data_IF_567108848356
#
_entry.id   IF_567108848356
#
_cell.length_a   1.000
_cell.length_b   1.000
_cell.length_c   1.000
_cell.angle_alpha   90.00
_cell.angle_beta   90.00
_cell.angle_gamma   90.00
#
_symmetry.space_group_name_H-M   'P 1'
#
loop_
_entity.id
_entity.type
_entity.pdbx_description
1 polymer ?
#
# COMPACT_ATOMS: atom_id res chain seq x y z
N UNK A 1 68.58 24.77 -5.09
CA UNK A 1 67.63 24.76 -3.86
C UNK A 1 66.79 25.46 -4.62
N UNK A 2 65.86 24.90 -5.50
CA UNK A 2 64.88 25.47 -6.27
C UNK A 2 63.45 24.72 -6.29
N UNK A 3 63.50 23.29 -5.35
CA UNK A 3 62.77 22.15 -5.49
C UNK A 3 61.23 22.36 -4.57
N UNK A 4 61.46 23.60 -3.97
CA UNK A 4 60.49 24.16 -2.62
C UNK A 4 58.92 24.80 -2.89
N UNK A 5 59.26 25.25 -3.93
CA UNK A 5 58.18 26.68 -4.37
C UNK A 5 57.10 25.89 -5.21
N UNK A 6 57.54 25.76 -6.55
CA UNK A 6 56.59 25.22 -6.87
C UNK A 6 55.55 24.09 -6.97
N UNK A 7 55.99 22.84 -5.89
CA UNK A 7 55.79 22.08 -5.54
C UNK A 7 54.46 22.43 -4.41
N UNK A 8 55.12 23.64 -3.10
CA UNK A 8 54.17 23.94 -2.56
C UNK A 8 52.66 25.23 -3.13
N UNK A 9 52.94 25.60 -4.05
CA UNK A 9 52.01 26.34 -4.85
C UNK A 9 51.09 25.08 -4.94
N UNK A 10 51.43 24.21 -5.89
CA UNK A 10 50.63 23.22 -6.33
C UNK A 10 49.53 22.47 -5.56
N UNK A 11 50.88 22.24 -3.85
CA UNK A 11 49.84 21.93 -3.06
C UNK A 11 48.62 22.62 -2.77
N UNK A 12 49.16 23.75 -2.44
CA UNK A 12 48.61 25.15 -2.09
C UNK A 12 46.78 25.06 -2.67
N UNK A 13 47.52 24.61 -4.15
CA UNK A 13 46.01 24.98 -4.99
C UNK A 13 44.93 23.57 -5.24
N UNK A 14 45.57 22.27 -4.91
CA UNK A 14 45.21 21.32 -4.54
C UNK A 14 44.37 20.93 -3.23
N UNK A 15 44.63 21.73 -2.06
CA UNK A 15 43.87 22.05 -0.82
C UNK A 15 42.88 22.77 -0.83
N UNK A 16 43.34 24.00 -1.79
CA UNK A 16 42.35 25.28 -1.21
C UNK A 16 41.02 24.48 -2.45
N UNK A 17 41.13 24.11 -3.91
CA UNK A 17 40.07 23.49 -4.53
C UNK A 17 39.18 22.09 -3.59
N UNK A 18 39.74 21.09 -2.69
CA UNK A 18 38.94 20.25 -1.67
C UNK A 18 37.61 20.28 -1.76
N UNK A 19 37.53 21.53 -0.80
CA UNK A 19 35.97 21.64 -0.21
C UNK A 19 34.97 22.32 -1.09
N UNK A 20 35.21 22.66 -2.43
CA UNK A 20 34.66 22.45 -3.74
C UNK A 20 33.94 21.33 -4.08
N UNK A 21 34.26 20.47 -3.38
CA UNK A 21 33.51 19.19 -4.06
C UNK A 21 32.54 18.28 -2.48
N UNK A 22 32.58 19.32 -1.83
CA UNK A 22 31.68 18.48 -0.69
C UNK A 22 30.35 19.41 -0.79
N UNK A 23 29.73 18.44 -1.80
CA UNK A 23 28.60 18.30 -2.59
C UNK A 23 27.88 18.59 -1.11
N UNK A 24 26.92 19.34 -0.53
CA UNK A 24 26.12 19.10 0.77
C UNK A 24 24.92 18.54 0.30
N UNK A 25 24.79 17.16 0.13
CA UNK A 25 24.17 15.95 0.66
C UNK A 25 22.99 16.41 1.49
N UNK A 26 22.14 17.53 1.40
CA UNK A 26 21.18 17.73 2.26
C UNK A 26 20.33 16.26 1.77
N UNK A 27 20.42 15.26 3.10
CA UNK A 27 19.45 14.06 3.03
C UNK A 27 18.20 14.88 3.11
N UNK A 28 17.52 14.47 1.81
CA UNK A 28 16.13 15.03 1.95
C UNK A 28 14.79 14.14 2.65
N UNK A 29 15.16 14.65 4.29
CA UNK A 29 13.80 14.07 5.27
C UNK A 29 12.88 14.21 4.43
N UNK A 30 12.13 13.15 4.51
CA UNK A 30 10.00 13.44 4.14
C UNK A 30 9.91 12.91 5.30
N UNK A 31 10.10 12.49 6.73
CA UNK A 31 9.38 12.18 7.34
C UNK A 31 8.79 13.82 7.62
N UNK A 32 8.60 14.47 8.07
CA UNK A 32 7.93 15.45 8.35
C UNK A 32 6.72 16.32 7.62
N UNK A 33 7.04 15.67 6.23
CA UNK A 33 6.07 15.94 5.15
C UNK A 33 4.89 14.49 5.16
N UNK A 34 5.13 13.32 5.49
CA UNK A 34 4.35 11.95 5.29
C UNK A 34 3.02 12.42 5.90
N UNK A 35 1.89 12.17 5.20
CA UNK A 35 0.35 12.11 5.84
C UNK A 35 0.66 10.96 7.12
N UNK A 36 -0.65 11.44 8.63
CA UNK A 36 -0.98 10.47 8.97
C UNK A 36 -1.40 9.19 8.61
N UNK A 37 -1.41 8.08 9.32
CA UNK A 37 -1.38 6.50 9.30
C UNK A 37 -3.23 6.63 8.49
N UNK A 38 -3.35 6.31 7.39
CA UNK A 38 -4.74 6.03 6.90
C UNK A 38 -5.44 4.87 6.52
N UNK A 39 -6.53 4.30 7.08
CA UNK A 39 -7.09 3.05 6.38
C UNK A 39 -7.91 2.93 4.86
N UNK A 40 -7.17 1.87 4.34
CA UNK A 40 -6.83 2.07 2.90
C UNK A 40 -8.36 0.45 2.88
N UNK A 41 -8.87 0.28 1.92
CA UNK A 41 -9.70 -0.57 1.78
C UNK A 41 -9.62 -1.09 -0.37
N UNK A 42 -8.71 -2.15 -0.16
CA UNK A 42 -9.65 -3.17 -1.60
C UNK A 42 -10.43 -3.94 -1.94
N UNK A 43 -11.28 -3.76 -2.48
CA UNK A 43 -12.17 -4.40 -2.89
C UNK A 43 -12.51 -5.47 -4.29
N UNK A 44 -13.05 -6.23 -4.52
CA UNK A 44 -13.44 -5.92 -6.24
C UNK A 44 -15.19 -6.74 -6.00
N UNK A 45 -15.90 -6.28 -6.47
CA UNK A 45 -17.24 -6.73 -6.56
C UNK A 45 -17.71 -7.08 -8.27
N UNK A 46 -17.67 -8.12 -8.59
CA UNK A 46 -18.30 -8.67 -9.50
C UNK A 46 -19.09 -9.84 -9.59
N UNK A 47 -19.83 -10.01 -10.62
CA UNK A 47 -21.26 -11.17 -10.87
C UNK A 47 -21.25 -12.36 -10.14
N UNK A 48 -20.13 -12.84 -10.25
CA UNK A 48 -19.63 -14.31 -9.67
C UNK A 48 -19.43 -14.50 -8.76
N UNK A 49 -19.31 -14.10 -7.51
CA UNK A 49 -18.78 -13.92 -6.21
C UNK A 49 -19.04 -13.45 -5.44
N UNK A 50 -19.55 -13.70 -4.32
CA UNK A 50 -19.49 -12.70 -3.05
C UNK A 50 -18.96 -11.25 -3.26
N UNK A 51 -18.82 -10.48 -3.28
CA UNK A 51 -18.55 -9.09 -2.33
C UNK A 51 -17.10 -9.18 -1.34
N UNK A 52 -15.75 -8.86 -1.86
CA UNK A 52 -14.53 -9.55 -1.09
C UNK A 52 -13.72 -7.91 -0.71
N UNK A 53 -13.19 -7.78 0.36
CA UNK A 53 -12.77 -6.63 1.07
C UNK A 53 -11.91 -6.82 2.05
N UNK A 54 -10.36 -6.61 1.34
CA UNK A 54 -9.07 -6.48 2.47
C UNK A 54 -9.25 -4.83 2.99
N UNK A 55 -8.95 -4.76 4.53
CA UNK A 55 -8.78 -3.68 5.25
C UNK A 55 -7.40 -3.43 5.35
N UNK A 56 -6.43 -2.28 5.42
CA UNK A 56 -5.66 -2.60 5.64
C UNK A 56 -5.08 -0.69 6.29
N UNK A 57 -4.40 -0.41 6.68
CA UNK A 57 -3.04 0.85 6.69
C UNK A 57 -2.08 1.49 5.55
N UNK A 58 -2.08 2.64 5.45
CA UNK A 58 -0.92 3.04 4.86
C UNK A 58 0.14 2.59 5.71
N UNK A 59 1.70 2.84 5.43
CA UNK A 59 2.60 2.81 5.99
C UNK A 59 4.09 3.49 5.61
N UNK A 60 4.67 3.70 6.00
CA UNK A 60 6.16 4.36 5.44
C UNK A 60 7.54 3.60 5.27
N UNK A 61 8.23 4.12 4.64
CA UNK A 61 9.24 2.79 4.00
C UNK A 61 10.12 2.47 5.33
N UNK A 62 10.43 2.50 6.21
CA UNK A 62 11.21 3.02 7.38
C UNK A 62 10.57 2.24 8.66
N UNK A 63 9.12 2.10 8.40
CA UNK A 63 8.04 1.16 10.22
C UNK A 63 8.73 -0.13 9.34
N UNK A 64 8.20 -0.73 10.72
CA UNK A 64 7.92 -2.39 10.36
C UNK A 64 6.27 -2.60 10.25
N UNK A 65 6.37 -3.55 9.35
CA UNK A 65 5.15 -3.80 8.57
C UNK A 65 4.06 -5.17 9.43
N UNK A 66 4.13 -4.65 10.63
CA UNK A 66 3.49 -4.99 11.79
C UNK A 66 2.17 -4.29 11.59
N UNK A 67 0.83 -5.19 11.81
CA UNK A 67 -0.26 -4.32 12.00
C UNK A 67 -0.60 -3.51 10.68
N UNK A 68 -0.33 -4.05 9.81
CA UNK A 68 -0.67 -3.58 8.24
C UNK A 68 -1.92 -3.64 7.57
N UNK A 69 -2.48 -4.95 8.25
CA UNK A 69 -4.27 -5.63 7.63
C UNK A 69 -4.39 -5.46 9.13
N UNK A 70 -5.68 -4.88 9.17
CA UNK A 70 -6.53 -4.25 10.05
C UNK A 70 -7.63 -5.46 10.39
N UNK A 71 -7.46 -6.22 11.32
CA UNK A 71 -7.99 -7.87 11.72
C UNK A 71 -9.14 -7.27 12.10
N UNK A 72 -9.37 -6.29 13.02
CA UNK A 72 -10.46 -5.98 13.84
C UNK A 72 -11.15 -4.54 13.81
N UNK A 73 -11.33 -4.36 12.30
CA UNK A 73 -11.96 -3.43 11.76
C UNK A 73 -13.49 -3.79 11.71
N UNK A 74 -14.39 -3.00 11.82
CA UNK A 74 -15.93 -3.04 11.44
C UNK A 74 -16.19 -2.80 9.85
N UNK A 75 -16.50 -4.08 9.33
CA UNK A 75 -16.73 -3.79 7.82
C UNK A 75 -18.27 -3.95 7.64
N UNK A 76 -18.64 -2.70 6.42
CA UNK A 76 -20.57 -2.89 6.30
C UNK A 76 -20.39 -2.78 4.83
N UNK A 77 -21.20 -3.30 4.44
CA UNK A 77 -21.77 -4.03 2.89
C UNK A 77 -22.95 -2.85 2.95
N UNK A 78 -23.22 -2.16 1.92
CA UNK A 78 -23.93 -1.49 1.60
C UNK A 78 -24.71 -1.99 -0.19
N UNK A 79 -26.02 -1.88 -0.77
CA UNK A 79 -26.23 -2.51 -1.71
C UNK A 79 -27.15 -1.63 -2.12
N UNK A 80 -27.34 -0.73 -3.40
CA UNK A 80 -28.40 0.09 -4.14
C UNK A 80 -28.44 1.22 -2.68
N UNK A 81 -27.62 1.71 -1.99
CA UNK A 81 -27.49 2.64 -1.04
C UNK A 81 -27.86 2.33 0.78
N UNK A 82 -28.38 0.79 0.44
CA UNK A 82 -29.00 0.29 1.83
C UNK A 82 -28.21 -0.24 2.28
N UNK A 83 -28.00 -0.80 3.56
CA UNK A 83 -27.37 -1.01 4.31
C UNK A 83 -27.84 -2.97 4.36
N UNK A 84 -26.85 -3.03 4.11
CA UNK A 84 -26.84 -5.01 3.66
C UNK A 84 -26.61 -5.90 5.01
N UNK A 85 -25.63 -5.87 5.64
CA UNK A 85 -24.81 -6.57 6.84
C UNK A 85 -23.53 -6.06 6.76
N UNK A 86 -23.12 -6.59 7.83
CA UNK A 86 -21.61 -6.40 8.28
C UNK A 86 -20.57 -7.77 7.07
N UNK A 87 -19.80 -7.74 7.12
CA UNK A 87 -18.44 -8.67 6.08
C UNK A 87 -17.56 -9.41 7.29
N UNK A 88 -17.76 -10.90 7.28
CA UNK A 88 -17.14 -11.20 8.47
C UNK A 88 -15.28 -12.05 8.19
N UNK A 89 -14.90 -11.17 8.57
CA UNK A 89 -13.26 -12.02 8.52
C UNK A 89 -12.69 -13.09 8.44
N UNK A 90 -12.37 -13.40 7.51
CA UNK A 90 -11.66 -14.54 7.14
C UNK A 90 -10.27 -14.66 6.86
N UNK A 91 -9.26 -15.67 7.41
CA UNK A 91 -8.14 -15.55 7.43
C UNK A 91 -7.56 -16.90 6.30
N UNK A 92 -6.75 -16.56 5.28
CA UNK A 92 -6.46 -17.17 4.28
C UNK A 92 -5.12 -17.48 4.34
N UNK A 93 -4.53 -18.80 4.70
CA UNK A 93 -3.14 -18.99 4.93
C UNK A 93 -2.51 -19.20 3.34
N UNK A 94 -2.05 -18.12 2.93
CA UNK A 94 -1.59 -18.14 1.59
C UNK A 94 0.52 -18.10 2.36
N UNK A 95 0.90 -18.52 1.60
CA UNK A 95 2.53 -18.35 1.82
C UNK A 95 3.09 -18.00 0.48
N UNK A 96 3.31 -17.35 0.21
CA UNK A 96 4.00 -16.53 -0.87
C UNK A 96 5.37 -17.14 -0.68
N UNK A 97 6.19 -17.70 -1.88
CA UNK A 97 7.23 -17.82 -1.84
C UNK A 97 8.60 -16.51 -1.79
N UNK A 98 10.19 -16.90 -0.85
CA UNK A 98 10.44 -15.89 -0.29
C UNK A 98 11.06 -15.24 -1.67
N UNK A 99 11.25 -14.68 -2.39
CA UNK A 99 11.74 -14.56 -3.27
C UNK A 99 11.64 -12.79 -4.23
N UNK A 100 10.63 -11.98 -3.78
CA UNK A 100 10.22 -11.15 -3.59
C UNK A 100 10.67 -10.03 -2.28
N UNK A 101 11.90 -9.38 -2.75
CA UNK A 101 12.63 -8.66 -1.68
C UNK A 101 11.47 -7.32 -0.74
N UNK A 102 11.69 -7.88 0.07
CA UNK A 102 11.54 -6.41 1.59
C UNK A 102 9.92 -7.05 1.77
N UNK A 103 9.05 -8.17 1.57
CA UNK A 103 7.84 -8.07 2.41
C UNK A 103 7.85 -8.91 3.77
N UNK A 104 7.07 -8.54 4.85
CA UNK A 104 7.83 -8.92 6.23
C UNK A 104 6.22 -10.31 6.47
N UNK A 105 6.51 -11.14 7.35
CA UNK A 105 5.81 -12.35 7.44
C UNK A 105 4.51 -12.22 7.68
N UNK A 106 4.02 -11.10 7.87
CA UNK A 106 2.37 -10.44 8.17
C UNK A 106 1.66 -10.12 6.79
N UNK A 107 2.83 -9.61 5.79
CA UNK A 107 2.35 -9.47 4.74
C UNK A 107 2.54 -10.47 3.74
N UNK A 108 3.45 -11.31 4.36
CA UNK A 108 3.63 -12.92 3.36
C UNK A 108 2.12 -14.20 3.70
N UNK A 109 1.48 -14.26 4.94
CA UNK A 109 1.10 -15.29 5.41
C UNK A 109 -0.75 -14.10 6.21
N UNK A 110 -0.94 -15.14 6.36
CA UNK A 110 -2.60 -15.16 6.72
C UNK A 110 -3.19 -14.10 6.89
N UNK A 111 -3.83 -14.02 5.33
CA UNK A 111 -4.20 -12.61 4.88
C UNK A 111 -5.55 -12.52 5.53
N UNK A 112 -6.49 -11.53 5.77
CA UNK A 112 -7.56 -11.15 6.85
C UNK A 112 -8.63 -10.72 5.25
N UNK A 113 -9.25 -11.37 4.97
CA UNK A 113 -10.09 -10.93 3.54
C UNK A 113 -11.82 -10.96 4.31
N UNK A 114 -12.47 -10.16 4.95
CA UNK A 114 -14.11 -9.90 4.95
C UNK A 114 -14.54 -9.76 3.52
N UNK A 115 -15.64 -10.43 3.71
CA UNK A 115 -16.20 -11.64 3.13
C UNK A 115 -17.84 -11.26 3.33
N UNK A 116 -18.93 -11.34 2.66
CA UNK A 116 -20.01 -10.95 3.00
C UNK A 116 -20.71 -12.04 2.23
N UNK A 117 -22.18 -12.26 2.49
CA UNK A 117 -23.10 -13.22 2.00
C UNK A 117 -23.76 -12.65 0.39
N UNK A 118 -23.55 -11.24 0.14
CA UNK A 118 -24.14 -11.05 -1.58
C UNK A 118 -23.44 -11.26 -2.62
N UNK A 119 -23.58 -11.65 -3.31
CA UNK A 119 -23.69 -12.01 -4.67
C UNK A 119 -24.16 -10.88 -5.57
N UNK A 120 -23.58 -9.97 -6.28
CA UNK A 120 -23.99 -8.88 -7.43
C UNK A 120 -24.53 -9.18 -8.11
N UNK A 121 -25.62 -8.42 -8.44
CA UNK A 121 -26.13 -8.21 -9.95
C UNK A 121 -24.98 -7.07 -10.76
N UNK A 122 -25.05 -7.32 -12.20
CA UNK A 122 -24.24 -5.88 -13.00
C UNK A 122 -25.31 -4.96 -12.72
N UNK A 123 -24.83 -3.41 -12.63
CA UNK A 123 -25.13 -2.17 -12.19
C UNK A 123 -25.48 -2.00 -10.67
N UNK A 124 -25.58 -2.93 -9.56
CA UNK A 124 -25.66 -2.83 -8.45
C UNK A 124 -24.22 -1.52 -7.83
N UNK A 125 -25.21 -0.78 -7.05
CA UNK A 125 -24.26 0.33 -6.43
C UNK A 125 -23.24 -0.35 -5.41
N UNK A 126 -22.33 -1.06 -4.96
CA UNK A 126 -21.92 -1.51 -3.89
C UNK A 126 -21.26 -0.38 -2.89
N UNK A 127 -21.18 -0.32 -2.30
CA UNK A 127 -20.23 0.72 -0.78
C UNK A 127 -19.97 -0.25 -0.10
N UNK A 128 -18.98 0.10 0.43
CA UNK A 128 -18.23 -0.53 1.57
C UNK A 128 -17.34 0.19 2.42
N UNK A 129 -17.85 0.45 3.81
CA UNK A 129 -17.13 1.24 4.78
C UNK A 129 -16.74 0.35 5.84
N UNK A 130 -15.66 1.17 6.08
CA UNK A 130 -14.66 0.38 7.59
C UNK A 130 -14.30 0.94 8.12
N UNK A 131 -14.52 0.94 9.65
CA UNK A 131 -14.56 1.52 10.58
C UNK A 131 -12.89 1.16 11.45
N UNK A 132 -12.05 1.85 11.68
CA UNK A 132 -10.91 1.35 12.33
C UNK A 132 -10.37 2.47 13.24
N UNK A 133 -9.20 1.61 14.27
CA UNK A 133 -8.52 2.36 14.76
C UNK A 133 -7.94 3.71 14.37
N UNK A 134 -7.42 3.20 13.08
CA UNK A 134 -6.88 4.78 11.93
C UNK A 134 -8.30 5.82 11.80
N UNK A 135 -8.85 5.69 11.72
CA UNK A 135 -10.24 6.17 11.45
C UNK A 135 -11.19 5.13 10.59
N UNK A 136 -11.96 6.47 9.60
CA UNK A 136 -12.90 5.73 8.54
C UNK A 136 -12.71 5.74 7.10
N UNK A 137 -12.89 4.24 6.31
CA UNK A 137 -12.52 4.44 4.67
C UNK A 137 -13.72 4.29 4.62
N UNK A 138 -14.37 4.65 3.05
CA UNK A 138 -15.49 4.16 2.77
C UNK A 138 -15.29 3.62 1.20
N UNK A 139 -15.34 3.13 -0.06
CA UNK A 139 -15.45 3.29 -0.88
C UNK A 139 -16.54 2.52 -1.89
N UNK A 140 -17.21 2.88 -2.76
CA UNK A 140 -18.28 2.67 -3.89
C UNK A 140 -18.19 2.75 -4.81
N UNK A 141 -18.90 1.93 -5.88
CA UNK A 141 -18.47 1.34 -7.49
C UNK A 141 -20.00 0.78 -7.87
N UNK A 142 -20.14 1.19 -9.01
CA UNK A 142 -20.81 0.40 -9.89
C UNK A 142 -20.63 -0.88 -10.44
N UNK A 143 -21.23 -2.31 -9.92
CA UNK A 143 -20.99 -3.51 -10.78
C UNK A 143 -20.69 -3.68 -12.54
N UNK A 144 -19.60 -3.75 -13.08
CA UNK A 144 -19.99 -3.92 -14.21
C UNK A 144 -20.73 -5.02 -14.84
N UNK A 145 -21.34 -4.85 -16.43
CA UNK A 145 -21.53 -6.02 -16.91
C UNK A 145 -20.72 -6.91 -17.35
N UNK A 146 -20.95 -9.09 -17.24
CA UNK A 146 -20.47 -9.75 -17.62
C UNK A 146 -19.96 -9.67 -19.22
N UNK A 147 -18.75 -9.67 -19.46
CA UNK A 147 -17.97 -9.53 -20.91
C UNK A 147 -17.50 -10.94 -21.14
N UNK A 148 -18.03 -11.34 -22.32
CA UNK A 148 -17.74 -12.45 -22.86
C UNK A 148 -16.39 -12.87 -23.01
N UNK A 149 -15.54 -13.40 -23.03
CA UNK A 149 -14.46 -13.73 -23.24
C UNK A 149 -14.34 -14.44 -24.62
N UNK A 150 -13.75 -13.82 -25.81
CA UNK A 150 -14.11 -14.32 -27.04
C UNK A 150 -12.63 -14.59 -27.49
N UNK A 151 -12.65 -16.25 -27.42
CA UNK A 151 -11.66 -17.09 -28.15
C UNK A 151 -9.91 -16.52 -27.76
N UNK A 152 -9.50 -16.06 -27.13
CA UNK A 152 -7.98 -15.76 -27.20
C UNK A 152 -6.90 -16.49 -28.10
N UNK A 153 -7.05 -15.42 -29.48
CA UNK A 153 -6.19 -17.11 -30.31
C UNK A 153 -4.77 -16.78 -29.71
N UNK A 154 -5.20 -18.25 -30.00
CA UNK A 154 -3.52 -18.79 -28.95
C UNK A 154 -2.47 -18.52 -30.35
#
# INVERSE_FOLDING_TARGET
MELGFDNMRKAICAVAFMPLFASCYSDINFESQMPDTLPVINAVATPDTVVMASVSRTYDASEELTGVQLRDAAVSLFVNGKLHGQMIPKIFDVDIPVGSTGTSDELRKNKVVYVSDYVPSPHDRIAIEAHTDYGNARVEDIVPEAVAIDDAKV
#
